data_IF_391273718713
#
_entry.id   IF_391273718713
#
_cell.length_a   1.000
_cell.length_b   1.000
_cell.length_c   1.000
_cell.angle_alpha   90.00
_cell.angle_beta   90.00
_cell.angle_gamma   90.00
#
_symmetry.space_group_name_H-M   'P 1'
#
loop_
_entity.id
_entity.type
_entity.pdbx_description
1 polymer ?
#
# COMPACT_ATOMS: atom_id res chain seq x y z
N UNK A 1 -25.79 22.20 1.62
CA UNK A 1 -24.34 21.98 2.12
C UNK A 1 -23.47 21.39 0.71
N UNK A 2 -22.91 22.26 -0.72
CA UNK A 2 -22.14 22.18 -1.38
C UNK A 2 -21.27 21.53 -1.50
N UNK A 3 -21.08 20.35 -2.37
CA UNK A 3 -19.75 19.38 -2.91
C UNK A 3 -19.02 20.71 -3.32
N UNK A 4 -17.75 20.73 -2.65
CA UNK A 4 -16.51 21.40 -3.67
C UNK A 4 -16.28 20.83 -4.49
N UNK A 5 -16.55 21.72 -5.90
CA UNK A 5 -16.06 21.82 -7.19
C UNK A 5 -14.23 21.05 -7.45
N UNK A 6 -14.67 19.50 -8.06
CA UNK A 6 -13.48 18.76 -8.43
C UNK A 6 -12.49 19.91 -9.02
N UNK A 7 -11.26 20.20 -8.73
CA UNK A 7 -10.13 20.96 -9.53
C UNK A 7 -9.75 20.02 -11.05
N UNK A 8 -10.08 20.55 -11.64
CA UNK A 8 -9.49 20.39 -12.84
C UNK A 8 -7.78 20.60 -13.34
N UNK A 9 -7.44 19.91 -12.72
CA UNK A 9 -5.79 20.43 -13.14
C UNK A 9 -5.63 19.45 -14.22
N UNK A 10 -5.76 20.52 -15.45
CA UNK A 10 -5.05 19.39 -16.68
C UNK A 10 -3.82 19.41 -16.76
N UNK A 11 -3.09 18.78 -16.25
CA UNK A 11 -1.53 18.34 -15.98
C UNK A 11 -1.69 16.72 -17.11
N UNK A 12 -1.23 16.54 -18.00
CA UNK A 12 -0.44 15.32 -18.43
C UNK A 12 0.09 14.39 -17.24
N UNK A 13 -1.03 13.19 -16.95
CA UNK A 13 -0.26 12.11 -15.92
C UNK A 13 1.11 11.61 -16.88
N UNK A 14 2.49 11.90 -15.41
CA UNK A 14 3.29 10.77 -16.45
C UNK A 14 2.92 9.55 -17.21
N UNK A 15 3.14 9.34 -18.80
CA UNK A 15 3.43 8.22 -19.03
C UNK A 15 3.53 7.13 -17.75
N UNK A 16 2.26 6.60 -17.41
CA UNK A 16 2.21 4.94 -16.40
C UNK A 16 3.30 3.97 -17.35
N UNK A 17 4.52 3.99 -16.52
CA UNK A 17 5.32 2.78 -17.56
C UNK A 17 4.62 2.05 -18.25
N UNK A 18 4.50 1.75 -19.27
CA UNK A 18 3.62 0.75 -20.02
C UNK A 18 3.00 -0.22 -19.25
N UNK A 19 1.58 -0.52 -19.60
CA UNK A 19 1.31 -1.73 -18.83
C UNK A 19 1.85 -3.27 -19.03
N UNK A 20 3.46 -2.95 -18.83
CA UNK A 20 3.94 -4.59 -18.75
C UNK A 20 3.40 -5.26 -18.48
N UNK A 21 3.46 -6.40 -18.53
CA UNK A 21 2.86 -8.04 -18.09
C UNK A 21 3.75 -8.31 -17.32
N UNK A 22 4.92 -7.92 -16.78
CA UNK A 22 5.77 -7.93 -16.06
C UNK A 22 5.23 -8.69 -14.23
N UNK A 23 5.45 -9.30 -13.52
CA UNK A 23 5.00 -9.72 -12.61
C UNK A 23 5.33 -8.61 -11.36
N UNK A 24 4.67 -7.77 -10.57
CA UNK A 24 4.68 -7.14 -9.33
C UNK A 24 4.44 -7.72 -8.00
N UNK A 25 5.34 -7.57 -7.29
CA UNK A 25 5.05 -8.10 -6.05
C UNK A 25 4.09 -6.95 -5.04
N UNK A 26 2.98 -7.66 -4.25
CA UNK A 26 2.10 -6.74 -3.64
C UNK A 26 2.30 -7.43 -2.38
N UNK A 27 1.89 -5.90 -1.42
CA UNK A 27 1.99 -6.56 0.04
C UNK A 27 0.11 -6.14 0.38
N UNK A 28 -0.26 -7.02 0.92
CA UNK A 28 -1.65 -6.50 1.18
C UNK A 28 -1.97 -6.78 2.98
N UNK A 29 -1.65 -5.56 3.56
CA UNK A 29 -1.90 -5.62 4.93
C UNK A 29 -3.16 -6.07 5.20
N UNK A 30 -3.82 -6.74 6.31
CA UNK A 30 -4.65 -7.10 7.05
C UNK A 30 -4.58 -7.17 8.64
N UNK A 31 -5.98 -7.05 9.01
CA UNK A 31 -5.92 -7.85 10.84
C UNK A 31 -5.10 -9.17 11.37
N UNK A 32 -4.81 -9.17 12.57
CA UNK A 32 -4.40 -10.37 13.09
C UNK A 32 -5.61 -11.74 12.57
N UNK A 33 -4.92 -12.92 11.85
CA UNK A 33 -5.90 -13.99 12.12
C UNK A 33 -6.99 -13.60 10.72
N UNK A 34 -6.57 -12.89 9.95
CA UNK A 34 -7.41 -12.58 8.57
C UNK A 34 -6.73 -12.78 7.78
N UNK A 35 -5.18 -13.15 7.19
CA UNK A 35 -4.59 -13.70 6.91
C UNK A 35 -5.26 -15.17 5.06
N UNK A 36 -5.55 -16.04 6.44
CA UNK A 36 -6.55 -16.91 5.27
C UNK A 36 -7.37 -16.45 4.59
N UNK A 37 -8.34 -15.69 5.14
CA UNK A 37 -9.43 -15.21 4.58
C UNK A 37 -8.94 -14.37 3.18
N UNK A 38 -8.10 -13.52 3.85
CA UNK A 38 -7.54 -12.76 2.93
C UNK A 38 -7.09 -13.33 1.22
N UNK A 39 -6.45 -14.36 1.76
CA UNK A 39 -6.04 -15.23 0.50
C UNK A 39 -7.27 -15.25 -0.28
N UNK A 40 -7.95 -16.39 0.76
CA UNK A 40 -9.14 -16.89 -0.24
C UNK A 40 -9.87 -15.54 -1.23
N UNK A 41 -10.08 -14.18 -0.27
CA UNK A 41 -10.50 -13.06 -1.58
C UNK A 41 -9.24 -12.84 -2.58
N UNK A 42 -7.88 -12.80 -2.33
CA UNK A 42 -7.26 -12.71 -3.69
C UNK A 42 -7.74 -13.81 -4.57
N UNK A 43 -7.56 -14.95 -4.13
CA UNK A 43 -7.63 -16.04 -5.02
C UNK A 43 -8.80 -15.63 -5.78
N UNK A 44 -10.35 -15.71 -4.95
CA UNK A 44 -11.37 -15.47 -5.82
C UNK A 44 -11.33 -13.82 -6.62
N UNK A 45 -10.94 -12.89 -6.27
CA UNK A 45 -10.91 -11.97 -7.21
C UNK A 45 -9.34 -11.51 -8.24
N UNK A 46 -8.77 -12.28 -8.38
CA UNK A 46 -7.43 -12.14 -9.00
C UNK A 46 -7.54 -14.13 -9.92
N UNK A 47 -7.88 -14.86 -9.27
CA UNK A 47 -7.17 -16.21 -9.94
C UNK A 47 -5.45 -16.31 -9.10
N UNK A 48 -4.56 -15.54 -8.70
CA UNK A 48 -3.75 -15.73 -8.11
C UNK A 48 -3.84 -17.20 -6.66
N UNK A 49 -3.14 -18.17 -7.08
CA UNK A 49 -3.05 -19.62 -5.90
C UNK A 49 -1.36 -19.83 -5.84
N UNK A 50 -1.31 -20.61 -4.66
CA UNK A 50 -0.03 -21.31 -4.07
C UNK A 50 1.04 -20.77 -4.33
N UNK A 51 2.02 -20.65 -5.41
CA UNK A 51 3.61 -19.98 -5.45
C UNK A 51 3.27 -18.29 -5.16
N UNK A 52 1.98 -18.32 -5.88
CA UNK A 52 1.74 -16.15 -5.90
C UNK A 52 1.41 -15.98 -4.82
N UNK A 53 0.87 -16.72 -3.53
CA UNK A 53 0.34 -16.04 -2.16
C UNK A 53 1.75 -16.28 -1.46
N UNK A 54 1.98 -15.62 -0.72
CA UNK A 54 2.66 -16.27 0.43
C UNK A 54 2.06 -14.98 1.95
N UNK A 55 1.45 -16.40 2.95
CA UNK A 55 1.00 -15.33 4.04
C UNK A 55 2.08 -15.13 5.14
N UNK A 56 2.22 -13.98 5.82
CA UNK A 56 2.90 -12.97 6.41
C UNK A 56 2.36 -12.93 7.59
N UNK A 57 2.48 -12.70 8.42
CA UNK A 57 2.33 -11.78 9.97
C UNK A 57 1.83 -10.23 9.23
N UNK A 58 0.73 -10.22 9.59
CA UNK A 58 0.03 -9.00 9.31
C UNK A 58 -0.47 -8.80 7.63
N UNK A 59 -0.44 -9.06 7.28
CA UNK A 59 -0.64 -9.43 5.58
C UNK A 59 -0.47 -10.51 4.58
N UNK A 60 -0.56 -10.63 3.44
CA UNK A 60 -0.20 -11.58 2.48
C UNK A 60 0.49 -10.88 1.36
N UNK A 61 1.70 -11.65 1.09
CA UNK A 61 2.30 -10.96 -0.58
C UNK A 61 1.71 -11.92 -1.73
N UNK A 62 1.27 -10.92 -2.65
CA UNK A 62 0.96 -11.24 -3.72
C UNK A 62 1.73 -11.24 -4.80
N UNK A 63 1.97 -11.91 -6.06
CA UNK A 63 2.98 -11.91 -7.22
C UNK A 63 1.44 -11.73 -7.90
N UNK A 64 1.24 -10.33 -8.37
CA UNK A 64 0.33 -10.39 -9.71
C UNK A 64 0.61 -9.53 -10.53
N UNK A 65 -0.31 -8.55 -11.59
CA UNK A 65 -0.17 -7.59 -12.41
C UNK A 65 -0.89 -6.36 -11.94
N UNK A 66 -0.61 -5.07 -12.80
CA UNK A 66 -1.42 -4.19 -12.93
C UNK A 66 -2.91 -4.48 -12.75
N UNK A 67 -3.64 -5.04 -13.74
CA UNK A 67 -5.11 -5.25 -13.32
C UNK A 67 -5.59 -6.19 -11.81
N UNK A 68 -4.67 -6.98 -11.50
CA UNK A 68 -4.89 -7.46 -10.18
C UNK A 68 -4.62 -6.63 -9.10
N UNK A 69 -3.64 -5.56 -9.31
CA UNK A 69 -3.55 -4.41 -8.47
C UNK A 69 -4.88 -3.35 -8.83
N UNK A 70 -5.64 -3.41 -9.57
CA UNK A 70 -7.02 -2.66 -9.76
C UNK A 70 -8.23 -3.32 -8.90
N UNK A 71 -8.21 -4.09 -9.55
CA UNK A 71 -9.07 -5.52 -9.20
C UNK A 71 -9.07 -5.44 -7.45
N UNK A 72 -7.92 -5.59 -7.05
CA UNK A 72 -7.96 -5.42 -4.90
C UNK A 72 -8.29 -4.38 -4.78
N UNK A 73 -7.52 -3.35 -5.21
CA UNK A 73 -7.99 -2.04 -4.77
C UNK A 73 -9.56 -1.55 -5.16
N UNK A 74 -10.33 -2.40 -6.01
CA UNK A 74 -11.58 -1.76 -6.08
C UNK A 74 -12.79 -2.63 -5.26
N UNK A 75 -11.91 -4.03 -5.04
CA UNK A 75 -13.12 -5.08 -4.54
C UNK A 75 -12.90 -5.65 -3.55
N UNK A 76 -11.65 -5.39 -2.64
CA UNK A 76 -10.96 -6.26 -1.77
C UNK A 76 -11.65 -5.60 -0.96
N UNK A 77 -12.27 -6.20 0.56
CA UNK A 77 -12.71 -5.63 1.89
C UNK A 77 -12.23 -6.01 2.96
N UNK A 78 -11.28 -7.33 2.55
CA UNK A 78 -10.14 -7.53 4.01
C UNK A 78 -8.72 -6.90 4.01
N UNK A 79 -8.31 -6.26 2.92
CA UNK A 79 -6.82 -5.97 2.71
C UNK A 79 -7.91 -4.41 3.16
N UNK A 80 -6.23 -3.55 4.10
CA UNK A 80 -6.46 -2.39 4.32
C UNK A 80 -5.93 -1.41 3.39
N UNK A 81 -5.17 -1.93 2.37
CA UNK A 81 -4.19 -1.19 1.34
C UNK A 81 -4.05 -2.39 0.24
N UNK A 82 -3.65 -2.38 -0.62
CA UNK A 82 -2.36 -2.71 -1.56
C UNK A 82 -1.41 -1.73 -1.53
N UNK A 83 -0.56 -2.14 -1.68
CA UNK A 83 1.01 -1.78 -1.46
C UNK A 83 1.54 -2.49 -2.58
N UNK A 84 2.80 -1.70 -3.39
CA UNK A 84 3.28 -2.10 -4.65
C UNK A 84 4.90 -1.95 -3.90
N UNK A 85 5.55 -3.40 -3.69
CA UNK A 85 6.84 -3.33 -3.20
C UNK A 85 8.15 -2.74 -4.28
N UNK A 86 8.49 -1.97 -3.85
CA UNK A 86 9.67 -1.13 -5.23
C UNK A 86 11.24 -1.85 -5.00
N UNK A 87 11.24 -2.38 -3.97
CA UNK A 87 12.87 -2.42 -3.09
C UNK A 87 12.31 -3.15 -1.91
N UNK A 88 13.52 -4.21 -1.59
CA UNK A 88 13.72 -5.06 -0.99
C UNK A 88 15.00 -5.38 -0.70
N UNK A 89 16.04 -5.31 0.64
CA UNK A 89 17.13 -5.40 0.64
C UNK A 89 17.47 -5.80 2.20
N UNK A 90 18.92 -6.33 2.41
CA UNK A 90 19.45 -6.27 4.37
C UNK A 90 19.94 -4.91 4.11
N UNK A 91 19.36 -4.39 5.14
CA UNK A 91 19.57 -2.73 5.95
C UNK A 91 19.54 -3.02 7.26
N UNK A 92 20.94 -2.92 7.57
CA UNK A 92 21.18 -2.42 9.08
C UNK A 92 21.79 -1.18 9.81
N UNK A 93 21.83 -0.29 8.34
CA UNK A 93 22.18 0.90 8.63
C UNK A 93 21.53 1.88 7.53
N UNK A 94 21.55 3.48 8.56
CA UNK A 94 20.81 4.63 7.82
C UNK A 94 21.27 4.78 6.46
N UNK A 95 22.75 4.58 6.19
CA UNK A 95 23.25 4.67 4.80
C UNK A 95 22.82 3.55 4.30
N UNK A 96 22.90 3.01 4.18
CA UNK A 96 22.55 1.38 3.68
C UNK A 96 20.54 1.85 3.36
N UNK A 97 20.29 2.03 4.19
CA UNK A 97 18.58 2.52 3.78
C UNK A 97 18.94 3.71 2.87
N UNK A 98 19.44 4.33 3.09
CA UNK A 98 19.65 5.58 2.70
C UNK A 98 20.20 5.52 0.53
N UNK A 99 21.21 4.73 0.26
CA UNK A 99 21.56 4.06 -0.61
C UNK A 99 20.02 3.04 -1.21
N UNK A 100 19.40 2.51 -0.65
CA UNK A 100 18.60 1.40 -1.07
C UNK A 100 17.58 2.22 -1.42
N UNK A 101 16.98 3.43 -0.77
CA UNK A 101 15.76 4.54 -1.10
C UNK A 101 16.41 5.23 -2.63
N UNK A 102 17.73 5.27 -2.56
CA UNK A 102 18.63 6.10 -3.46
C UNK A 102 18.12 5.40 -5.08
N UNK A 103 17.90 3.84 -5.21
CA UNK A 103 18.13 3.19 -6.42
C UNK A 103 16.34 2.86 -6.78
N UNK A 104 16.02 3.63 -6.11
CA UNK A 104 14.66 3.49 -6.70
C UNK A 104 13.71 4.40 -7.14
N UNK A 105 13.77 4.20 -8.71
CA UNK A 105 13.14 5.27 -10.31
C UNK A 105 12.35 5.76 -9.72
N UNK A 106 12.10 6.65 -8.31
CA UNK A 106 11.09 7.59 -8.08
C UNK A 106 10.32 8.31 -8.62
N UNK A 107 10.59 8.50 -9.86
CA UNK A 107 10.45 9.73 -11.04
C UNK A 107 9.34 9.04 -11.72
N UNK A 108 9.70 7.87 -12.07
CA UNK A 108 8.76 6.77 -13.25
C UNK A 108 7.56 6.60 -12.23
N UNK A 109 7.24 7.31 -10.59
CA UNK A 109 5.91 6.97 -10.10
C UNK A 109 5.61 8.03 -10.10
N UNK A 110 6.28 9.08 -9.73
CA UNK A 110 5.62 10.65 -9.52
C UNK A 110 6.75 11.85 -9.83
N UNK A 111 5.92 12.94 -10.48
CA UNK A 111 6.92 14.33 -10.62
C UNK A 111 6.80 14.77 -9.04
N UNK A 112 8.01 15.80 -9.87
CA UNK A 112 8.03 16.79 -8.67
C UNK A 112 7.09 18.22 -8.17
N UNK A 113 5.76 17.56 -8.77
CA UNK A 113 4.55 18.94 -8.54
C UNK A 113 3.67 18.11 -7.71
N UNK A 114 3.66 16.51 -7.41
CA UNK A 114 3.35 15.87 -6.31
C UNK A 114 3.89 16.25 -5.05
N UNK A 115 3.17 15.89 -4.01
CA UNK A 115 3.74 15.68 -2.69
C UNK A 115 3.57 14.66 -2.28
N UNK A 116 4.43 14.23 -1.03
CA UNK A 116 4.93 12.64 -0.76
C UNK A 116 4.63 13.15 0.74
N UNK A 117 4.69 12.03 1.40
CA UNK A 117 4.76 11.08 2.99
C UNK A 117 5.71 9.72 2.86
N UNK A 118 6.33 9.56 3.89
CA UNK A 118 6.71 8.42 3.99
C UNK A 118 6.32 8.01 5.91
N UNK A 119 5.85 6.72 5.30
CA UNK A 119 5.14 6.09 6.93
C UNK A 119 5.79 4.94 7.12
N UNK A 120 6.60 4.28 8.17
CA UNK A 120 7.46 3.53 8.72
C UNK A 120 6.44 2.84 9.87
N UNK A 121 6.65 1.39 9.47
CA UNK A 121 6.84 0.01 10.62
C UNK A 121 7.84 -0.41 10.40
N UNK A 122 7.76 -1.02 11.72
CA UNK A 122 9.05 -1.45 12.30
C UNK A 122 8.83 -2.99 12.97
N UNK A 123 9.58 -3.81 12.69
CA UNK A 123 9.29 -5.81 13.93
C UNK A 123 10.58 -5.69 14.46
N UNK A 124 11.17 -6.00 15.38
CA UNK A 124 12.52 -6.17 15.53
C UNK A 124 13.80 -5.46 14.87
N UNK A 125 13.41 -4.09 14.05
CA UNK A 125 14.38 -3.81 13.86
C UNK A 125 15.84 -2.98 14.55
N UNK A 126 16.82 -2.98 14.02
CA UNK A 126 18.05 -2.58 14.55
C UNK A 126 18.06 -0.97 14.82
N UNK A 127 16.89 0.04 13.79
CA UNK A 127 17.18 1.22 14.04
C UNK A 127 16.08 1.60 15.41
N UNK A 128 16.99 2.40 15.81
CA UNK A 128 16.76 3.32 17.30
C UNK A 128 15.84 4.24 16.94
N UNK A 129 15.62 4.88 15.63
CA UNK A 129 14.46 5.88 15.64
C UNK A 129 13.66 6.09 14.60
N UNK A 130 12.43 5.54 14.43
CA UNK A 130 11.91 5.05 12.65
C UNK A 130 11.46 6.35 12.40
N UNK A 131 11.28 7.22 13.51
CA UNK A 131 11.28 8.87 12.66
C UNK A 131 12.42 9.13 11.66
N UNK A 132 13.68 9.03 12.22
CA UNK A 132 14.71 9.44 11.33
C UNK A 132 15.21 8.50 10.40
N UNK A 133 14.06 6.77 10.23
CA UNK A 133 14.40 6.14 9.50
C UNK A 133 13.33 6.69 8.08
N UNK A 134 12.41 7.57 8.61
CA UNK A 134 11.43 8.17 7.44
C UNK A 134 12.41 9.38 6.62
N UNK A 135 12.97 10.17 7.52
CA UNK A 135 13.63 10.94 7.58
C UNK A 135 14.94 10.68 5.96
N UNK A 136 15.81 9.59 6.63
CA UNK A 136 16.56 9.07 6.03
C UNK A 136 15.87 9.06 4.15
N UNK A 137 15.01 7.77 4.37
CA UNK A 137 14.29 7.43 2.87
C UNK A 137 13.67 8.99 2.55
N UNK A 138 12.88 9.56 3.03
CA UNK A 138 12.56 10.97 2.73
C UNK A 138 13.58 11.41 1.80
N UNK A 139 14.96 11.94 2.64
CA UNK A 139 16.11 12.52 1.77
C UNK A 139 16.42 12.19 0.87
N UNK A 140 16.72 10.61 0.80
CA UNK A 140 17.26 9.99 -0.26
C UNK A 140 16.15 10.47 -2.13
N UNK A 141 14.87 9.98 -1.35
CA UNK A 141 13.60 10.35 -2.29
C UNK A 141 13.81 11.98 -3.24
N UNK A 142 14.16 12.90 -2.11
CA UNK A 142 14.68 14.47 -2.56
C UNK A 142 15.58 14.67 -3.23
N UNK A 143 16.82 13.65 -2.86
CA UNK A 143 17.79 14.06 -3.29
C UNK A 143 17.90 13.11 -4.90
N UNK A 144 17.75 12.52 -4.93
CA UNK A 144 17.55 11.70 -6.43
C UNK A 144 16.48 12.44 -7.36
N UNK A 145 15.67 13.18 -6.71
CA UNK A 145 14.89 13.94 -7.67
C UNK A 145 15.76 15.39 -7.78
N UNK A 146 16.34 15.81 -7.51
CA UNK A 146 17.52 17.17 -7.35
C UNK A 146 18.07 16.80 -8.50
N UNK A 147 18.67 16.17 -8.50
CA UNK A 147 19.68 15.09 -9.28
C UNK A 147 19.59 14.83 -10.68
N UNK A 148 18.20 14.56 -10.73
CA UNK A 148 17.56 14.01 -11.79
C UNK A 148 16.81 15.53 -12.70
N UNK A 149 16.36 16.11 -12.29
CA UNK A 149 15.40 17.27 -12.74
C UNK A 149 15.51 18.53 -11.99
N UNK A 150 16.69 18.54 -11.18
CA UNK A 150 16.99 19.59 -10.42
C UNK A 150 16.04 20.45 -9.57
N UNK A 151 15.06 19.59 -9.00
CA UNK A 151 13.65 20.05 -8.47
C UNK A 151 13.42 18.79 -7.63
N UNK A 152 12.97 19.17 -6.51
CA UNK A 152 12.26 18.01 -5.59
C UNK A 152 10.93 18.27 -5.30
N UNK A 153 9.89 16.94 -4.97
CA UNK A 153 8.86 17.10 -4.53
C UNK A 153 8.41 17.58 -3.22
N UNK A 154 7.52 18.13 -3.02
CA UNK A 154 7.30 18.64 -1.34
C UNK A 154 6.43 17.68 -0.50
N UNK A 155 7.17 17.93 0.74
CA UNK A 155 6.61 16.89 1.52
C UNK A 155 5.33 17.01 2.35
N UNK A 156 4.33 16.13 2.49
CA UNK A 156 3.10 16.86 3.05
C UNK A 156 2.40 15.66 3.81
N UNK A 157 2.28 16.57 5.17
CA UNK A 157 2.29 15.18 6.22
C UNK A 157 0.72 14.83 6.23
N UNK A 158 -0.19 15.94 5.94
CA UNK A 158 -1.96 15.22 5.73
C UNK A 158 -2.02 15.51 4.14
N UNK A 159 -3.09 14.40 3.35
CA UNK A 159 -3.77 14.26 2.12
C UNK A 159 -2.29 14.36 1.45
N UNK A 160 -1.43 13.73 1.19
CA UNK A 160 0.07 13.73 0.12
C UNK A 160 -0.76 12.74 -0.74
N UNK A 161 -0.10 13.07 -1.86
CA UNK A 161 -0.79 12.55 -3.29
C UNK A 161 0.07 10.92 -3.57
N UNK A 162 1.28 11.45 -2.29
CA UNK A 162 2.35 9.67 -2.72
C UNK A 162 2.39 9.39 -1.47
N UNK A 163 1.99 8.18 -1.13
CA UNK A 163 2.33 7.28 0.58
C UNK A 163 3.70 6.30 -0.18
N UNK A 164 4.63 6.52 0.45
CA UNK A 164 5.72 5.46 0.84
C UNK A 164 5.34 4.86 2.11
N UNK A 165 5.90 3.65 1.94
CA UNK A 165 5.94 2.43 3.09
C UNK A 165 7.26 2.01 3.35
N UNK A 166 7.85 2.47 4.38
CA UNK A 166 8.80 1.78 4.84
C UNK A 166 8.81 0.51 5.78
N UNK A 167 9.23 -0.25 5.53
CA UNK A 167 8.70 -1.80 6.39
C UNK A 167 9.89 -1.83 6.91
N UNK A 168 10.71 -2.00 8.25
CA UNK A 168 11.69 -2.80 8.60
C UNK A 168 11.66 -4.42 9.41
N UNK A 169 12.26 -5.28 8.87
CA UNK A 169 12.00 -6.31 9.63
C UNK A 169 13.22 -7.18 9.77
N UNK A 170 13.44 -7.20 11.02
CA UNK A 170 14.84 -7.77 11.73
C UNK A 170 15.99 -6.99 10.93
N UNK A 171 16.60 -7.10 10.01
CA UNK A 171 18.12 -6.83 9.12
C UNK A 171 17.45 -6.38 8.35
N UNK A 172 16.09 -6.21 7.49
CA UNK A 172 15.30 -5.97 6.24
C UNK A 172 14.64 -4.95 6.27
N UNK A 173 14.90 -3.71 4.92
CA UNK A 173 14.13 -3.22 4.59
C UNK A 173 13.16 -2.96 3.00
N UNK A 174 12.01 -2.64 3.09
CA UNK A 174 11.00 -2.61 2.58
C UNK A 174 10.52 -1.69 2.31
N UNK A 175 10.21 -1.41 0.85
CA UNK A 175 9.99 0.00 0.09
C UNK A 175 9.08 -0.06 -0.60
N UNK A 176 7.90 0.40 -0.13
CA UNK A 176 6.20 -0.13 -0.71
C UNK A 176 5.64 1.15 -1.38
N UNK A 177 4.98 1.33 -2.32
CA UNK A 177 4.12 2.20 -2.94
C UNK A 177 2.61 2.11 -2.59
N UNK A 178 2.28 3.21 -2.08
CA UNK A 178 0.98 2.91 -1.87
C UNK A 178 -0.08 2.89 -3.15
N UNK A 179 -0.82 1.88 -3.59
CA UNK A 179 -1.37 2.40 -4.76
C UNK A 179 -2.81 2.43 -4.54
N UNK A 180 -4.10 2.27 -2.92
CA UNK A 180 -5.01 2.71 -2.85
C UNK A 180 -5.03 4.26 -2.31
N UNK A 181 -4.34 4.82 -1.97
CA UNK A 181 -4.53 6.68 -1.60
C UNK A 181 -5.23 6.61 -0.01
N UNK A 182 -6.56 6.63 0.35
CA UNK A 182 -7.01 6.35 1.55
C UNK A 182 -6.91 4.55 1.93
N UNK A 183 -7.50 4.50 2.38
CA UNK A 183 -7.71 2.80 3.50
C UNK A 183 -8.38 2.32 2.99
N UNK A 184 -8.69 1.03 2.37
CA UNK A 184 -9.82 0.55 1.06
C UNK A 184 -11.10 0.28 2.42
N UNK A 185 -11.21 0.71 3.54
CA UNK A 185 -12.43 0.29 4.32
C UNK A 185 -13.05 1.68 4.08
N UNK A 186 -12.47 3.09 3.90
CA UNK A 186 -13.04 4.04 4.06
C UNK A 186 -13.49 4.09 2.76
N UNK A 187 -14.35 3.75 2.34
CA UNK A 187 -14.92 3.57 0.96
C UNK A 187 -16.28 4.69 1.18
N UNK A 188 -16.52 5.10 1.91
CA UNK A 188 -18.07 6.03 2.15
C UNK A 188 -18.87 5.46 2.49
N UNK A 189 -19.02 4.70 2.57
CA UNK A 189 -20.66 3.74 2.59
C UNK A 189 -21.03 3.82 3.83
N UNK A 190 -20.45 4.31 5.04
CA UNK A 190 -20.84 4.56 6.47
C UNK A 190 -21.49 5.99 6.26
N UNK A 191 -22.41 6.05 7.13
CA UNK A 191 -22.91 7.44 6.84
C UNK A 191 -23.06 7.68 8.19
N UNK A 192 -24.11 6.68 9.33
CA UNK A 192 -23.79 7.27 10.40
C UNK A 192 -22.61 6.40 11.22
N UNK A 193 -21.70 6.49 12.05
CA UNK A 193 -20.98 6.69 13.17
C UNK A 193 -21.21 6.54 14.48
N UNK A 194 -21.66 5.29 15.25
CA UNK A 194 -22.04 5.35 17.06
C UNK A 194 -20.48 6.20 17.58
N UNK A 195 -20.63 5.51 18.64
CA UNK A 195 -19.49 6.11 19.39
C UNK A 195 -18.21 5.43 18.97
N UNK A 196 -18.55 3.85 18.88
CA UNK A 196 -17.04 2.84 19.04
C UNK A 196 -17.66 1.90 17.97
N UNK A 197 -17.64 2.48 16.56
CA UNK A 197 -17.92 1.83 15.55
C UNK A 197 -16.79 0.60 15.10
N UNK A 198 -17.70 -0.35 14.79
CA UNK A 198 -16.39 -1.72 14.49
C UNK A 198 -16.27 -1.57 13.23
N UNK A 199 -15.02 -1.71 12.81
CA UNK A 199 -13.93 -1.12 11.71
C UNK A 199 -14.65 -2.19 10.34
N UNK A 200 -14.79 -1.78 9.21
CA UNK A 200 -15.45 -2.53 7.90
C UNK A 200 -14.34 -3.17 7.64
N UNK A 201 -13.65 -3.66 7.74
CA UNK A 201 -12.67 -4.82 7.45
C UNK A 201 -12.63 -5.65 8.11
N UNK A 202 -12.86 -5.45 9.61
CA UNK A 202 -13.10 -6.36 10.74
C UNK A 202 -14.21 -6.75 10.65
N UNK A 203 -15.71 -6.26 10.57
CA UNK A 203 -16.78 -7.10 10.34
C UNK A 203 -16.66 -7.63 8.85
N UNK A 204 -16.06 -7.41 7.88
CA UNK A 204 -16.21 -8.37 6.82
C UNK A 204 -15.29 -9.56 6.82
N UNK A 205 -14.50 -9.69 7.50
CA UNK A 205 -13.51 -10.39 8.38
C UNK A 205 -14.44 -11.79 9.47
N UNK A 206 -15.22 -10.83 9.83
CA UNK A 206 -16.11 -11.66 10.42
C UNK A 206 -17.55 -12.79 10.11
N UNK A 207 -17.69 -11.63 8.83
CA UNK A 207 -18.98 -12.47 7.85
C UNK A 207 -17.72 -13.25 7.17
N UNK A 208 -16.84 -13.28 6.63
CA UNK A 208 -16.13 -14.56 5.61
C UNK A 208 -15.89 -15.07 7.02
N UNK A 209 -15.40 -15.34 8.04
CA UNK A 209 -15.35 -16.26 8.92
C UNK A 209 -16.37 -17.22 9.28
N UNK A 210 -17.74 -16.63 9.27
CA UNK A 210 -19.29 -17.12 9.69
C UNK A 210 -19.85 -18.06 8.17
N UNK A 211 -18.83 -18.05 7.34
CA UNK A 211 -19.16 -18.44 5.93
C UNK A 211 -19.77 -17.56 5.27
N UNK A 212 -20.70 -16.74 5.61
CA UNK A 212 -21.98 -15.94 4.85
C UNK A 212 -21.66 -15.54 3.32
N UNK A 213 -20.29 -15.51 3.22
CA UNK A 213 -20.06 -15.61 1.64
C UNK A 213 -20.31 -16.58 0.93
N UNK A 214 -20.57 -18.32 1.42
CA UNK A 214 -20.95 -19.09 0.47
C UNK A 214 -22.09 -19.03 0.12
N UNK A 215 -22.83 -19.50 -1.39
CA UNK A 215 -24.01 -19.13 -1.71
C UNK A 215 -25.04 -20.28 -1.20
N UNK A 216 -24.51 -21.37 -0.44
CA UNK A 216 -25.24 -21.66 0.37
C UNK A 216 -26.01 -21.51 1.58
N UNK A 217 -25.48 -20.48 2.07
CA UNK A 217 -25.69 -20.26 3.59
C UNK A 217 -26.78 -18.59 3.09
N UNK A 218 -26.72 -17.67 1.82
CA UNK A 218 -27.29 -16.88 2.00
C UNK A 218 -28.47 -17.07 1.35
N UNK A 219 -29.19 -18.18 1.12
CA UNK A 219 -30.02 -19.14 0.76
C UNK A 219 -31.02 -18.98 1.99
N UNK A 220 -30.97 -18.77 3.07
CA UNK A 220 -31.17 -19.49 4.55
C UNK A 220 -31.64 -18.40 5.22
N UNK A 221 -31.54 -16.96 4.56
CA UNK A 221 -31.31 -15.92 5.24
C UNK A 221 -32.30 -14.72 4.81
#
# INVERSE_FOLDING_TARGET
>A
PARPAARAAGGAWPTMPCMSDEALTLFLPCAAGVQDFLADEVHGLTGLAGQDLLIERGGIYARGRWRDVMRLNLHSRLAQRVLLELAHAPCESEDALYALARRVPWEDWFGTRHTFRVDVTARGSAFKSLQFAALRVKDAVADRFRERSGARPSVQTQQPDVRIHLHLDGAHASLLLDTSGEPLFKRGWRQDKGDAPLKETLAAAMLAASGWWQPARRAVA
#
